data_IF_567272813052
#
_entry.id   IF_567272813052
#
_cell.length_a   1.000
_cell.length_b   1.000
_cell.length_c   1.000
_cell.angle_alpha   90.00
_cell.angle_beta   90.00
_cell.angle_gamma   90.00
#
_symmetry.space_group_name_H-M   'P 1'
#
loop_
_entity.id
_entity.type
_entity.pdbx_description
1 polymer ?
#
# COMPACT_ATOMS: atom_id res chain seq x y z
N UNK A 1 4.31 -19.94 4.72
CA UNK A 1 3.67 -20.88 4.04
C UNK A 1 3.59 -22.25 4.06
N UNK A 2 2.52 -22.59 4.24
CA UNK A 2 2.69 -24.55 3.99
C UNK A 2 3.25 -24.99 3.34
N UNK A 3 4.40 -25.63 3.46
CA UNK A 3 5.05 -26.58 2.03
C UNK A 3 4.44 -27.78 1.68
N UNK A 4 4.00 -27.72 0.76
CA UNK A 4 3.75 -28.58 0.06
C UNK A 4 4.26 -29.83 -0.39
N UNK A 5 4.15 -30.98 0.06
CA UNK A 5 4.96 -32.22 -0.30
C UNK A 5 5.14 -32.56 -2.06
N UNK A 6 6.18 -32.97 -2.27
CA UNK A 6 6.77 -32.97 -4.26
C UNK A 6 5.45 -33.61 -4.67
N UNK A 7 4.95 -34.57 -4.30
CA UNK A 7 4.24 -35.50 -4.68
C UNK A 7 2.49 -34.34 -4.51
N UNK A 8 2.17 -33.93 -3.73
CA UNK A 8 1.35 -33.46 -3.99
C UNK A 8 1.02 -32.05 -4.90
N UNK A 9 2.55 -31.34 -4.52
CA UNK A 9 2.87 -30.30 -5.74
C UNK A 9 3.13 -30.74 -7.06
N UNK A 10 2.88 -31.61 -7.81
CA UNK A 10 2.90 -32.60 -9.13
C UNK A 10 1.58 -32.73 -9.31
N UNK A 11 0.59 -33.50 -8.00
CA UNK A 11 -0.94 -33.35 -8.07
C UNK A 11 -1.96 -32.02 -8.23
N UNK A 12 -1.29 -31.17 -7.41
CA UNK A 12 -1.64 -29.91 -8.08
C UNK A 12 -1.60 -29.04 -9.18
N UNK A 13 -0.34 -29.34 -9.96
CA UNK A 13 -0.13 -28.84 -10.97
C UNK A 13 -0.70 -29.41 -12.47
N UNK A 14 -0.82 -30.58 -11.66
CA UNK A 14 -1.83 -31.67 -12.74
C UNK A 14 -3.21 -31.19 -12.65
N UNK A 15 -3.53 -30.73 -11.79
CA UNK A 15 -5.22 -30.15 -11.01
C UNK A 15 -5.50 -28.98 -12.14
N UNK A 16 -4.26 -27.91 -11.99
CA UNK A 16 -4.23 -26.80 -12.82
C UNK A 16 -4.24 -26.97 -14.20
N UNK A 17 -3.34 -27.32 -14.74
CA UNK A 17 -3.48 -27.65 -16.06
C UNK A 17 -4.77 -28.21 -16.61
N UNK A 18 -5.59 -28.99 -16.22
CA UNK A 18 -6.69 -29.53 -16.70
C UNK A 18 -8.38 -28.49 -16.54
N UNK A 19 -7.38 -27.09 -15.62
CA UNK A 19 -8.75 -25.72 -15.37
C UNK A 19 -7.80 -24.84 -16.37
N UNK A 20 -6.88 -25.09 -17.13
CA UNK A 20 -6.45 -23.80 -17.65
C UNK A 20 -6.65 -23.36 -18.95
N UNK A 21 -7.84 -23.84 -19.62
CA UNK A 21 -8.46 -23.29 -20.57
C UNK A 21 -9.86 -22.59 -20.58
N UNK A 22 -10.16 -23.11 -19.20
CA UNK A 22 -11.39 -21.90 -18.67
C UNK A 22 -10.75 -20.27 -17.67
N UNK A 23 -11.29 -19.41 -18.12
CA UNK A 23 -11.16 -18.16 -17.48
C UNK A 23 -12.29 -18.15 -16.32
N UNK A 24 -12.08 -17.22 -15.30
CA UNK A 24 -12.84 -17.45 -13.84
C UNK A 24 -12.98 -16.03 -13.64
N UNK A 25 -14.34 -15.14 -13.65
CA UNK A 25 -14.76 -13.96 -13.26
C UNK A 25 -15.48 -14.28 -11.78
N UNK A 26 -15.30 -15.27 -11.08
CA UNK A 26 -15.65 -15.46 -9.45
C UNK A 26 -14.37 -15.98 -9.16
N UNK A 27 -13.98 -15.94 -8.08
CA UNK A 27 -12.83 -16.47 -7.00
C UNK A 27 -13.88 -17.41 -6.04
N UNK A 28 -14.95 -17.79 -5.77
CA UNK A 28 -15.78 -18.95 -5.24
C UNK A 28 -15.78 -19.78 -6.42
N UNK A 29 -16.30 -19.52 -7.67
CA UNK A 29 -16.43 -20.58 -8.41
C UNK A 29 -15.39 -21.07 -8.96
N UNK A 30 -14.02 -20.27 -8.91
CA UNK A 30 -12.57 -21.00 -9.42
C UNK A 30 -12.23 -21.87 -8.14
N UNK A 31 -12.58 -21.54 -6.96
CA UNK A 31 -12.20 -22.04 -5.70
C UNK A 31 -13.09 -23.84 -5.58
N UNK A 32 -14.67 -23.54 -6.06
CA UNK A 32 -14.95 -24.52 -6.44
C UNK A 32 -14.56 -25.95 -6.94
N UNK A 33 -14.57 -25.18 -8.21
CA UNK A 33 -13.90 -26.16 -9.43
C UNK A 33 -12.60 -26.52 -8.99
N UNK A 34 -11.73 -26.07 -8.64
CA UNK A 34 -10.55 -26.30 -8.25
C UNK A 34 -10.48 -27.65 -7.04
N UNK A 35 -11.16 -27.20 -6.07
CA UNK A 35 -11.53 -28.20 -4.72
C UNK A 35 -11.82 -29.38 -5.72
N UNK A 36 -12.91 -29.09 -6.44
CA UNK A 36 -13.94 -30.75 -6.70
C UNK A 36 -12.54 -31.20 -7.86
N UNK A 37 -12.09 -30.65 -8.73
CA UNK A 37 -10.89 -31.28 -9.68
C UNK A 37 -9.81 -31.72 -8.61
N UNK A 38 -8.77 -31.12 -7.40
CA UNK A 38 -8.48 -31.71 -6.78
C UNK A 38 -8.78 -32.76 -5.76
N UNK A 39 -9.56 -32.67 -5.48
CA UNK A 39 -10.64 -34.34 -4.55
C UNK A 39 -10.32 -35.41 -5.76
N UNK A 40 -10.60 -35.37 -6.96
CA UNK A 40 -10.32 -36.44 -7.99
C UNK A 40 -9.24 -36.81 -7.61
N UNK A 41 -8.05 -36.20 -7.35
CA UNK A 41 -6.03 -36.72 -7.67
C UNK A 41 -6.36 -36.90 -5.64
N UNK A 42 -7.25 -36.68 -4.91
CA UNK A 42 -7.34 -37.42 -3.47
C UNK A 42 -6.45 -35.73 -2.87
N UNK A 43 -6.34 -35.00 -3.58
CA UNK A 43 -5.84 -33.88 -2.63
C UNK A 43 -6.66 -32.64 -1.85
N UNK A 44 -6.57 -32.69 -0.60
CA UNK A 44 -7.27 -31.78 0.26
C UNK A 44 -6.52 -30.64 0.30
N UNK A 45 -7.20 -29.26 -0.82
CA UNK A 45 -6.70 -27.72 -0.55
C UNK A 45 -7.17 -27.15 0.73
N UNK A 46 -6.32 -27.03 1.48
CA UNK A 46 -6.91 -25.83 2.76
C UNK A 46 -6.89 -24.27 2.00
N UNK A 47 -7.23 -23.39 3.09
CA UNK A 47 -7.61 -22.06 2.49
C UNK A 47 -6.19 -21.28 2.45
N UNK A 48 -5.11 -21.39 2.97
CA UNK A 48 -3.97 -20.92 2.38
C UNK A 48 -3.26 -21.08 1.12
N UNK A 49 -3.76 -22.20 0.47
CA UNK A 49 -2.91 -22.87 -0.40
C UNK A 49 -4.14 -21.77 -1.78
N UNK A 50 -5.20 -21.82 -1.24
CA UNK A 50 -5.94 -21.46 -2.20
C UNK A 50 -6.00 -19.88 -2.47
N UNK A 51 -5.52 -19.34 -1.46
CA UNK A 51 -5.14 -17.81 -1.02
C UNK A 51 -3.91 -17.72 -2.00
N UNK A 52 -2.67 -18.48 -1.81
CA UNK A 52 -1.52 -18.90 -2.60
C UNK A 52 -1.57 -18.62 -3.96
N UNK A 53 -2.75 -19.53 -4.64
CA UNK A 53 -2.93 -20.09 -6.02
C UNK A 53 -3.87 -18.33 -6.72
N UNK A 54 -4.67 -18.03 -5.60
CA UNK A 54 -5.36 -16.84 -6.06
C UNK A 54 -4.75 -15.64 -5.87
N UNK A 55 -3.79 -15.53 -5.88
CA UNK A 55 -2.40 -14.75 -5.56
C UNK A 55 -1.57 -14.63 -6.24
N UNK A 56 -1.45 -15.87 -6.67
CA UNK A 56 -0.16 -16.09 -8.00
C UNK A 56 -0.76 -16.05 -9.21
N UNK A 57 -1.78 -16.31 -9.44
CA UNK A 57 -2.51 -16.90 -10.80
C UNK A 57 -3.54 -15.63 -11.14
N UNK A 58 -4.34 -15.22 -10.09
CA UNK A 58 -5.34 -14.43 -10.46
C UNK A 58 -4.65 -12.94 -11.00
N UNK A 59 -5.62 -12.20 -11.90
CA UNK A 59 -5.04 -10.54 -12.10
C UNK A 59 -6.76 -9.84 -11.68
N UNK A 60 -6.36 -8.79 -11.77
CA UNK A 60 -7.07 -7.65 -11.62
C UNK A 60 -8.30 -7.26 -12.80
N UNK A 61 -9.28 -7.48 -12.21
CA UNK A 61 -10.81 -7.49 -13.67
C UNK A 61 -11.85 -6.41 -12.76
N UNK A 62 -11.93 -5.23 -13.63
CA UNK A 62 -12.92 -4.08 -13.48
C UNK A 62 -14.34 -5.21 -13.51
N UNK A 63 -14.08 -6.10 -14.43
CA UNK A 63 -15.52 -7.02 -15.18
C UNK A 63 -16.01 -8.19 -14.34
N UNK A 64 -15.17 -8.38 -13.72
CA UNK A 64 -14.95 -9.37 -12.93
C UNK A 64 -16.33 -9.25 -11.14
N UNK A 65 -16.93 -10.53 -10.74
CA UNK A 65 -17.67 -10.26 -9.63
C UNK A 65 -17.02 -9.98 -8.51
N UNK A 66 -17.34 -9.13 -7.79
CA UNK A 66 -17.07 -8.59 -6.73
C UNK A 66 -16.99 -10.13 -5.54
N UNK A 67 -15.54 -10.06 -5.34
CA UNK A 67 -15.17 -10.71 -4.28
C UNK A 67 -15.67 -10.30 -3.05
N UNK A 68 -16.63 -11.13 -1.98
CA UNK A 68 -16.73 -11.30 -0.73
C UNK A 68 -16.42 -12.02 0.27
N UNK A 69 -16.16 -11.42 1.45
CA UNK A 69 -15.91 -11.89 2.67
C UNK A 69 -17.10 -13.03 3.10
N UNK A 70 -16.93 -14.09 3.70
CA UNK A 70 -17.66 -14.65 4.39
C UNK A 70 -19.22 -14.82 5.04
N UNK A 71 -19.11 -13.01 4.96
CA UNK A 71 -20.72 -12.55 5.64
C UNK A 71 -21.29 -12.02 4.00
N UNK A 72 -20.40 -11.76 3.17
CA UNK A 72 -21.47 -11.24 1.74
C UNK A 72 -20.51 -9.34 1.95
N UNK A 73 -20.09 -9.26 2.54
CA UNK A 73 -19.50 -7.90 2.63
C UNK A 73 -18.57 -7.86 1.41
N UNK A 74 -18.44 -6.71 0.72
CA UNK A 74 -17.05 -6.76 -0.28
C UNK A 74 -16.03 -6.72 0.27
N UNK A 75 -15.04 -7.28 -0.25
CA UNK A 75 -13.49 -7.06 0.06
C UNK A 75 -12.93 -6.03 0.05
N UNK A 76 -12.23 -5.12 0.99
CA UNK A 76 -11.72 -4.09 0.20
C UNK A 76 -10.43 -4.12 -0.56
N UNK A 77 -9.91 -3.70 -2.03
CA UNK A 77 -8.75 -3.85 -2.12
C UNK A 77 -7.90 -2.65 -1.38
N UNK A 78 -6.64 -3.26 -0.88
CA UNK A 78 -5.60 -2.84 -0.28
C UNK A 78 -5.29 -1.54 -1.27
N UNK A 79 -5.14 -1.67 -2.45
CA UNK A 79 -4.66 -0.88 -3.31
C UNK A 79 -5.14 0.48 -3.81
N UNK A 80 -6.27 0.35 -3.47
CA UNK A 80 -7.23 1.15 -3.90
C UNK A 80 -7.58 2.50 -2.42
N UNK A 81 -6.76 1.96 -1.49
CA UNK A 81 -7.55 2.66 -0.30
C UNK A 81 -6.68 4.33 -0.14
N UNK A 82 -7.71 5.22 0.00
CA UNK A 82 -7.15 6.38 0.05
C UNK A 82 -7.76 7.09 1.49
N UNK A 83 -7.32 8.48 1.36
CA UNK A 83 -7.64 9.28 3.15
C UNK A 83 -7.87 10.76 2.71
N UNK A 84 -9.03 10.90 2.91
CA UNK A 84 -9.68 12.39 2.89
C UNK A 84 -9.36 13.06 3.96
N UNK A 85 -9.03 14.97 4.09
CA UNK A 85 -9.02 15.32 5.05
C UNK A 85 -10.73 16.30 4.52
N UNK A 86 -11.35 16.03 5.78
CA UNK A 86 -13.02 16.31 5.83
C UNK A 86 -12.69 17.08 7.26
N UNK A 87 -13.50 18.93 6.62
CA UNK A 87 -13.20 20.21 7.41
C UNK A 87 -13.82 19.54 8.51
N UNK A 88 -13.70 20.09 9.79
CA UNK A 88 -14.05 20.01 11.44
C UNK A 88 -14.98 20.05 11.67
N UNK A 89 -15.95 21.06 11.12
CA UNK A 89 -17.57 21.39 10.73
C UNK A 89 -18.30 20.80 10.14
N UNK A 90 -17.72 19.82 9.39
CA UNK A 90 -18.70 19.36 8.73
C UNK A 90 -18.98 17.58 8.72
N UNK A 91 -20.28 16.84 8.37
CA UNK A 91 -20.21 15.46 8.90
C UNK A 91 -19.72 14.45 8.01
N UNK A 92 -19.18 13.75 7.79
CA UNK A 92 -17.98 12.70 7.35
C UNK A 92 -18.91 12.03 5.96
N UNK A 93 -20.05 11.61 6.68
CA UNK A 93 -20.96 11.05 5.49
C UNK A 93 -21.90 11.82 4.33
N UNK A 94 -22.09 12.95 5.09
CA UNK A 94 -22.42 14.32 4.10
C UNK A 94 -20.86 14.47 3.16
N UNK A 95 -20.05 14.64 3.69
CA UNK A 95 -19.25 15.19 2.61
C UNK A 95 -18.44 13.84 1.70
N UNK A 96 -18.23 12.91 2.37
CA UNK A 96 -18.44 11.65 0.94
C UNK A 96 -19.30 11.59 0.44
N UNK A 97 -20.72 11.75 0.40
CA UNK A 97 -21.65 11.70 -0.72
C UNK A 97 -21.51 13.02 -1.82
N UNK A 98 -21.08 14.19 -0.86
CA UNK A 98 -20.83 15.56 -2.02
C UNK A 98 -19.80 15.05 -2.55
N UNK A 99 -18.81 14.82 -2.02
CA UNK A 99 -16.96 15.14 -3.02
C UNK A 99 -16.76 13.61 -3.23
N UNK A 100 -16.81 12.73 -2.72
CA UNK A 100 -16.20 11.18 -3.35
C UNK A 100 -17.12 10.32 -3.94
N UNK A 101 -18.21 10.03 -3.85
CA UNK A 101 -19.28 9.02 -4.65
C UNK A 101 -19.23 9.54 -5.55
N UNK A 102 -19.85 10.68 -6.45
CA UNK A 102 -19.63 11.12 -7.86
C UNK A 102 -18.34 10.66 -8.50
N UNK A 103 -17.48 10.15 -7.71
CA UNK A 103 -16.05 9.79 -8.51
C UNK A 103 -15.74 8.65 -8.64
N UNK A 104 -16.35 7.65 -7.28
CA UNK A 104 -15.97 6.59 -6.85
C UNK A 104 -17.19 6.06 -6.11
N UNK A 105 -18.24 5.58 -6.76
CA UNK A 105 -19.47 5.48 -6.53
C UNK A 105 -19.89 4.08 -5.60
N UNK A 106 -18.28 2.94 -5.70
CA UNK A 106 -18.05 1.67 -4.58
C UNK A 106 -17.56 2.24 -3.62
N UNK A 107 -16.88 3.50 -3.06
CA UNK A 107 -16.17 4.06 -2.37
C UNK A 107 -17.19 3.85 -0.65
N UNK A 108 -16.58 3.28 0.45
CA UNK A 108 -17.33 3.21 1.74
C UNK A 108 -16.21 3.63 2.81
N UNK A 109 -16.45 4.23 3.83
CA UNK A 109 -15.59 4.80 5.35
C UNK A 109 -15.48 3.37 6.12
N UNK A 110 -14.37 3.33 6.20
CA UNK A 110 -13.95 1.93 7.59
C UNK A 110 -13.82 2.96 8.59
N UNK A 111 -15.14 3.27 9.68
CA UNK A 111 -14.94 4.31 10.26
C UNK A 111 -13.99 3.95 11.63
N UNK A 112 -13.92 2.48 12.03
CA UNK A 112 -13.08 1.88 13.05
C UNK A 112 -11.52 2.45 12.50
N UNK A 113 -11.11 3.41 11.97
CA UNK A 113 -9.83 3.56 11.01
C UNK A 113 -10.03 5.32 11.46
N UNK A 114 -10.78 6.25 10.82
CA UNK A 114 -10.82 7.13 11.34
C UNK A 114 -10.47 7.70 12.40
N UNK A 115 -9.57 9.13 12.39
CA UNK A 115 -8.96 9.67 13.19
C UNK A 115 -9.67 11.08 13.12
N UNK A 116 -9.74 11.59 14.21
CA UNK A 116 -9.82 13.06 14.93
C UNK A 116 -8.67 13.87 14.78
N UNK A 117 -8.71 14.86 14.31
CA UNK A 117 -7.30 15.46 15.02
C UNK A 117 -6.93 17.07 13.83
N UNK A 118 -6.40 17.80 14.53
CA UNK A 118 -6.42 19.62 13.92
C UNK A 118 -4.75 19.35 13.55
N UNK A 119 -4.77 19.69 12.35
CA UNK A 119 -3.58 20.10 11.96
C UNK A 119 -3.08 21.38 12.00
N UNK A 120 -1.50 22.07 12.73
CA UNK A 120 -1.17 22.56 13.38
C UNK A 120 -0.19 23.14 12.02
N UNK A 121 -0.22 23.68 11.44
CA UNK A 121 0.82 24.20 10.13
C UNK A 121 1.76 25.11 10.52
N UNK A 122 3.08 24.45 11.29
CA UNK A 122 3.85 25.10 12.10
C UNK A 122 4.74 26.19 11.48
N UNK A 123 4.83 25.75 9.84
CA UNK A 123 6.00 26.60 9.26
C UNK A 123 4.78 27.97 8.57
N UNK A 124 3.75 28.07 8.89
CA UNK A 124 2.46 28.66 8.45
C UNK A 124 2.63 29.92 9.25
N UNK A 125 2.57 28.98 10.41
CA UNK A 125 2.11 30.03 11.65
C UNK A 125 3.68 30.93 12.73
N UNK A 126 4.45 29.83 13.04
CA UNK A 126 5.57 29.84 13.50
C UNK A 126 6.86 30.13 13.05
N UNK A 127 6.91 30.42 11.63
CA UNK A 127 8.16 30.51 10.55
C UNK A 127 8.60 31.82 10.81
N UNK A 128 9.65 32.29 11.69
CA UNK A 128 10.40 33.22 11.71
C UNK A 128 11.59 33.56 11.01
N UNK A 129 11.40 34.55 10.14
CA UNK A 129 12.48 34.50 9.40
C UNK A 129 13.72 34.67 9.61
N UNK A 130 14.73 33.85 9.57
CA UNK A 130 15.93 34.14 9.82
C UNK A 130 16.98 34.59 8.73
N UNK A 131 17.45 35.66 8.93
CA UNK A 131 18.18 36.16 7.56
C UNK A 131 19.61 36.17 7.51
N UNK A 132 19.98 35.65 6.63
CA UNK A 132 21.50 34.89 6.85
C UNK A 132 22.22 35.86 7.52
N UNK A 133 23.56 35.25 8.34
CA UNK A 133 24.40 36.12 8.89
C UNK A 133 25.08 37.02 7.88
N UNK A 134 25.75 38.17 8.48
CA UNK A 134 26.41 39.29 7.72
C UNK A 134 27.13 39.17 6.62
N UNK A 135 27.21 39.78 5.70
CA UNK A 135 28.70 39.55 4.63
C UNK A 135 29.90 39.77 5.54
N UNK A 136 30.14 41.00 6.44
CA UNK A 136 31.51 41.03 7.11
C UNK A 136 31.96 39.93 8.46
N UNK A 137 30.52 39.49 8.74
CA UNK A 137 30.88 38.28 9.41
C UNK A 137 31.57 36.87 8.43
N UNK A 138 30.74 36.60 7.49
CA UNK A 138 31.52 35.76 6.25
C UNK A 138 33.14 36.31 6.07
N UNK A 139 32.97 37.17 5.59
CA UNK A 139 34.69 37.87 5.71
C UNK A 139 35.54 37.64 6.21
N UNK A 140 35.53 38.06 7.59
CA UNK A 140 35.78 37.88 9.04
C UNK A 140 36.10 36.40 9.75
N UNK A 141 35.41 35.12 9.56
CA UNK A 141 35.41 34.09 9.52
C UNK A 141 36.14 33.30 8.27
N UNK A 142 36.29 33.65 6.98
CA UNK A 142 37.57 33.92 5.96
C UNK A 142 38.75 33.51 6.00
N UNK A 143 38.88 35.22 6.62
CA UNK A 143 40.12 35.76 6.79
C UNK A 143 40.91 34.84 8.29
N UNK A 144 40.06 34.34 8.57
CA UNK A 144 40.38 33.33 10.00
C UNK A 144 41.16 32.47 9.69
N UNK A 145 40.37 31.42 8.77
CA UNK A 145 39.82 30.70 8.35
C UNK A 145 41.48 30.62 7.31
N UNK A 146 41.93 31.44 6.24
CA UNK A 146 42.62 31.43 5.49
C UNK A 146 44.51 31.55 6.27
N UNK A 147 44.27 32.53 8.02
CA UNK A 147 45.34 32.60 7.97
C UNK A 147 45.78 30.94 9.40
N UNK A 148 44.39 30.78 9.37
CA UNK A 148 45.08 29.58 10.29
C UNK A 148 45.71 28.36 8.95
N UNK A 149 45.25 28.42 7.81
CA UNK A 149 45.24 27.59 6.81
C UNK A 149 47.28 27.90 6.46
N UNK A 150 47.53 29.29 6.27
CA UNK A 150 48.91 29.90 6.06
C UNK A 150 49.74 29.66 7.03
N UNK A 151 49.42 29.49 8.40
CA UNK A 151 49.96 28.82 9.46
C UNK A 151 50.69 27.60 9.68
N UNK A 152 49.14 26.85 8.96
CA UNK A 152 49.99 25.53 8.84
C UNK A 152 50.79 24.60 7.81
N UNK A 153 50.05 25.91 6.24
CA UNK A 153 51.05 25.18 6.09
C UNK A 153 52.97 26.22 5.64
N UNK A 154 52.88 27.30 6.45
CA UNK A 154 54.83 27.34 7.23
C UNK A 154 54.99 26.86 7.97
N UNK A 155 54.54 25.61 8.73
CA UNK A 155 54.69 25.09 9.16
C UNK A 155 55.37 22.86 8.88
N UNK A 156 54.69 23.27 7.58
CA UNK A 156 55.27 21.84 7.03
C UNK A 156 56.24 22.19 5.32
N UNK A 157 56.54 23.57 5.61
CA UNK A 157 57.76 23.80 4.75
C UNK A 157 58.96 24.33 5.55
N UNK A 158 59.28 24.01 6.75
CA UNK A 158 59.86 24.14 7.84
C UNK A 158 60.39 22.33 8.27
#
# INVERSE_FOLDING_TARGET
>A
MQKLGDDDAARLRSTLEALSETSWTNRSAFHKALKASAAEQGLKLAAPILKALTAALGEHDDEADVCTDSKGNAEPDTSLRDTENVPWDEDVDDYLTREVLPYAPDAWIEHTKTKEGAEIPFTRHFYKYVPPRSLEEIDRDLEAVMNDLRRMLDEVER
#
